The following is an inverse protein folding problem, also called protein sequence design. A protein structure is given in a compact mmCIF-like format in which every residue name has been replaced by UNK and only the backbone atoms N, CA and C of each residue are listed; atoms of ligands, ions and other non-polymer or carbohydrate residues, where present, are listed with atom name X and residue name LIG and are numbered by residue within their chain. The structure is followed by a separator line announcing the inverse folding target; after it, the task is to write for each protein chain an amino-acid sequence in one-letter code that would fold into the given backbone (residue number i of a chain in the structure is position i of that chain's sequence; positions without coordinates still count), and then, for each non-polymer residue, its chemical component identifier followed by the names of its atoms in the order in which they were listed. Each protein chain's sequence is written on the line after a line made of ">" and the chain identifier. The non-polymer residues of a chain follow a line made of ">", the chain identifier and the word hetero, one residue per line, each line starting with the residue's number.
data_IF_486832500975
#
_entry.id   IF_486832500975
#
_cell.length_a   1.000
_cell.length_b   1.000
_cell.length_c   1.000
_cell.angle_alpha   90.00
_cell.angle_beta   90.00
_cell.angle_gamma   90.00
#
_symmetry.space_group_name_H-M   'P 1'
#
loop_
_entity.id
_entity.type
_entity.pdbx_description
1 polymer ?
#
# COMPACT_ATOMS: atom_id res chain seq x y z
N UNK A 1 -37.14 -13.77 15.94
CA UNK A 1 -36.48 -15.06 16.18
C UNK A 1 -35.08 -14.54 16.48
N UNK A 2 -34.39 -14.63 17.80
CA UNK A 2 -33.21 -14.11 18.47
C UNK A 2 -32.42 -14.54 17.87
N UNK A 3 -31.05 -14.21 17.11
CA UNK A 3 -29.48 -14.42 16.84
C UNK A 3 -29.23 -14.38 18.37
N UNK A 4 -29.01 -15.79 18.70
CA UNK A 4 -27.96 -16.43 19.36
C UNK A 4 -26.20 -15.98 19.14
N UNK A 5 -25.47 -14.31 19.85
CA UNK A 5 -24.51 -13.60 20.10
C UNK A 5 -23.91 -14.84 20.82
N UNK A 6 -23.23 -16.13 20.70
CA UNK A 6 -22.38 -16.77 21.20
C UNK A 6 -21.23 -16.20 20.38
N UNK A 7 -20.06 -16.97 21.30
CA UNK A 7 -18.70 -16.80 21.37
C UNK A 7 -18.13 -17.32 20.10
N UNK A 8 -17.82 -16.46 18.86
CA UNK A 8 -17.18 -16.47 17.32
C UNK A 8 -15.67 -17.25 17.54
N UNK A 9 -15.85 -18.44 17.30
CA UNK A 9 -14.47 -19.33 17.06
C UNK A 9 -13.58 -19.06 15.66
N UNK A 10 -12.50 -18.72 15.54
CA UNK A 10 -12.03 -18.40 14.24
C UNK A 10 -10.25 -19.37 13.97
N UNK A 11 -9.94 -19.61 13.40
CA UNK A 11 -8.61 -20.39 13.64
C UNK A 11 -8.16 -19.81 12.74
N UNK A 12 -6.65 -19.25 13.31
CA UNK A 12 -5.89 -18.47 12.80
C UNK A 12 -4.17 -19.34 12.34
N UNK A 13 -3.48 -19.17 11.27
CA UNK A 13 -2.39 -19.78 10.92
C UNK A 13 -1.39 -19.09 11.44
N UNK A 14 -0.08 -19.29 12.41
CA UNK A 14 0.82 -18.36 12.58
C UNK A 14 2.19 -19.43 12.15
N UNK A 15 2.84 -18.06 11.79
CA UNK A 15 4.35 -18.79 11.01
C UNK A 15 4.25 -19.73 10.27
N UNK A 16 5.77 -20.94 10.56
CA UNK A 16 5.46 -21.72 9.82
C UNK A 16 4.52 -22.76 9.18
N UNK A 17 3.23 -22.59 9.79
CA UNK A 17 2.06 -23.24 9.41
C UNK A 17 1.49 -24.08 10.92
N UNK A 18 1.70 -23.35 12.25
CA UNK A 18 0.87 -23.41 13.53
C UNK A 18 -0.32 -23.09 13.07
N UNK A 19 -0.90 -23.79 13.47
CA UNK A 19 -2.90 -23.25 13.55
C UNK A 19 -3.36 -23.04 15.57
N UNK A 20 -3.88 -21.71 15.36
CA UNK A 20 -4.82 -21.40 16.88
C UNK A 20 -6.10 -21.20 16.46
N UNK A 21 -6.64 -21.83 17.63
CA UNK A 21 -8.37 -21.46 17.66
C UNK A 21 -8.35 -19.98 18.74
N UNK A 22 -8.99 -18.94 17.97
CA UNK A 22 -9.67 -18.50 18.64
C UNK A 22 -11.10 -17.82 19.20
N UNK A 23 -11.42 -17.59 20.45
CA UNK A 23 -12.87 -17.43 20.86
C UNK A 23 -12.74 -15.88 20.66
N UNK A 24 -13.67 -15.25 20.40
CA UNK A 24 -14.01 -13.86 20.07
C UNK A 24 -15.34 -13.98 21.09
N UNK A 25 -15.52 -13.00 22.01
CA UNK A 25 -17.25 -13.12 22.36
C UNK A 25 -17.30 -11.59 22.31
N UNK A 26 -18.58 -11.30 21.22
CA UNK A 26 -18.59 -9.98 21.03
C UNK A 26 -19.62 -9.54 21.66
N UNK A 27 -20.32 -10.90 22.60
CA UNK A 27 -21.23 -10.94 23.52
C UNK A 27 -21.56 -10.35 24.63
N UNK A 28 -20.21 -9.41 25.06
CA UNK A 28 -20.05 -8.65 26.42
C UNK A 28 -19.94 -6.82 25.97
N UNK A 29 -19.96 -6.99 24.68
CA UNK A 29 -20.06 -5.41 24.81
C UNK A 29 -18.63 -4.10 24.39
N UNK A 30 -17.82 -5.32 24.57
CA UNK A 30 -16.38 -4.15 24.57
C UNK A 30 -15.55 -4.92 23.36
N UNK A 31 -15.62 -4.37 21.95
CA UNK A 31 -14.64 -4.84 21.09
C UNK A 31 -13.02 -4.73 21.39
N UNK A 32 -12.68 -4.39 22.45
CA UNK A 32 -11.38 -4.20 23.02
C UNK A 32 -10.91 -5.75 23.84
N UNK A 33 -12.03 -6.47 24.42
CA UNK A 33 -11.78 -7.49 24.70
C UNK A 33 -10.74 -8.64 24.19
N UNK A 34 -9.46 -9.19 24.87
CA UNK A 34 -8.81 -9.59 23.86
C UNK A 34 -9.00 -11.58 23.61
N UNK A 35 -9.38 -11.69 22.73
CA UNK A 35 -9.91 -12.77 23.08
C UNK A 35 -8.50 -13.90 23.26
N UNK A 36 -9.34 -15.28 23.42
CA UNK A 36 -9.09 -16.31 24.08
C UNK A 36 -8.78 -17.18 23.48
N UNK A 37 -7.34 -17.63 23.95
CA UNK A 37 -7.17 -18.99 22.96
C UNK A 37 -8.08 -20.53 23.24
N UNK A 38 -8.25 -20.81 22.70
CA UNK A 38 -8.91 -22.31 22.75
C UNK A 38 -8.66 -23.26 22.22
N UNK A 39 -8.54 -25.11 22.69
CA UNK A 39 -8.15 -25.77 21.87
C UNK A 39 -8.42 -25.63 20.62
N UNK A 40 -8.05 -26.22 19.85
CA UNK A 40 -7.76 -26.63 18.59
C UNK A 40 -8.92 -27.95 18.30
N UNK A 41 -10.38 -27.89 17.78
CA UNK A 41 -10.82 -29.36 17.52
C UNK A 41 -10.45 -30.63 17.00
N UNK A 42 -10.24 -31.75 17.28
CA UNK A 42 -9.56 -32.27 16.84
C UNK A 42 -10.14 -33.07 15.15
N UNK A 43 -8.81 -32.62 14.27
CA UNK A 43 -9.55 -32.94 12.84
C UNK A 43 -9.08 -32.03 12.15
N UNK A 44 -7.82 -32.54 11.03
CA UNK A 44 -6.56 -32.13 10.56
C UNK A 44 -6.75 -30.89 9.50
N UNK A 45 -8.56 -31.30 9.02
CA UNK A 45 -8.33 -29.67 7.84
C UNK A 45 -10.79 -30.17 7.60
N UNK A 46 -10.51 -28.66 8.31
CA UNK A 46 -11.78 -28.55 8.31
C UNK A 46 -12.92 -28.77 9.40
N UNK A 47 -13.12 -28.49 10.56
CA UNK A 47 -13.31 -28.10 11.24
C UNK A 47 -14.73 -26.82 10.76
N UNK A 48 -15.53 -26.51 10.55
CA UNK A 48 -16.75 -25.60 9.63
C UNK A 48 -16.20 -24.07 9.97
N UNK A 49 -15.14 -24.24 11.32
CA UNK A 49 -14.72 -22.55 11.35
C UNK A 49 -14.06 -21.86 10.52
N UNK A 50 -14.28 -20.11 10.05
CA UNK A 50 -13.57 -19.40 9.47
C UNK A 50 -11.80 -19.88 9.74
N UNK A 51 -11.08 -19.37 8.50
CA UNK A 51 -9.72 -19.41 8.91
C UNK A 51 -9.41 -18.83 8.25
N UNK A 52 -8.06 -17.49 9.02
CA UNK A 52 -7.42 -16.93 8.84
C UNK A 52 -5.92 -16.89 8.69
N UNK A 53 -5.22 -16.37 7.92
CA UNK A 53 -3.97 -16.03 7.56
C UNK A 53 -2.78 -15.54 8.21
N UNK A 54 -1.62 -15.81 8.63
CA UNK A 54 -0.72 -15.76 9.50
C UNK A 54 -0.73 -13.81 9.44
N UNK A 55 -0.73 -13.08 8.25
CA UNK A 55 -1.13 -11.71 8.06
C UNK A 55 -1.99 -11.33 8.69
N UNK A 56 -2.76 -12.08 9.10
CA UNK A 56 -4.26 -11.46 9.93
C UNK A 56 -3.80 -10.90 11.78
N UNK A 57 -2.12 -11.63 12.05
CA UNK A 57 -1.94 -11.55 13.57
C UNK A 57 -1.21 -10.32 13.60
N UNK A 58 -0.77 -9.82 11.97
CA UNK A 58 0.48 -8.31 12.29
C UNK A 58 -0.27 -7.40 12.31
N UNK A 59 0.61 -6.03 12.99
CA UNK A 59 -0.04 -5.08 13.48
C UNK A 59 0.13 -4.51 12.14
N UNK A 60 -0.68 -3.67 11.73
CA UNK A 60 -1.30 -2.55 10.46
C UNK A 60 -0.05 -1.62 10.98
N UNK A 61 1.12 -1.24 10.05
CA UNK A 61 1.99 -0.36 9.92
C UNK A 61 1.29 0.85 10.43
N UNK A 62 -0.18 1.33 9.99
CA UNK A 62 -0.66 2.45 9.92
C UNK A 62 -0.76 2.44 11.52
N UNK A 63 -1.72 1.37 12.31
CA UNK A 63 -2.28 1.59 13.54
C UNK A 63 -0.85 1.23 14.61
N UNK A 64 0.58 0.69 13.91
CA UNK A 64 1.63 0.60 14.57
C UNK A 64 2.34 2.10 14.84
N UNK A 65 1.88 3.06 13.57
CA UNK A 65 2.86 4.82 13.37
C UNK A 65 2.08 5.30 14.82
N UNK A 66 0.58 5.25 14.48
CA UNK A 66 -0.62 5.99 15.01
C UNK A 66 0.06 5.94 16.89
N UNK A 67 -0.31 4.61 16.98
CA UNK A 67 0.13 3.90 18.43
C UNK A 67 1.81 4.74 19.05
N UNK A 68 2.69 4.73 18.38
CA UNK A 68 3.91 4.90 18.26
C UNK A 68 4.06 6.28 18.59
N UNK A 69 2.83 7.16 18.24
CA UNK A 69 3.28 9.10 18.21
C UNK A 69 3.41 9.35 17.26
N UNK A 70 4.09 8.50 16.26
CA UNK A 70 5.25 8.87 15.20
C UNK A 70 4.12 9.67 13.93
N UNK A 71 2.86 9.44 13.83
CA UNK A 71 1.98 10.50 13.19
C UNK A 71 0.45 10.09 14.03
N UNK A 72 -0.22 11.29 13.71
CA UNK A 72 -2.06 11.83 13.77
C UNK A 72 -2.27 11.13 12.91
N UNK A 73 -3.87 10.49 13.73
CA UNK A 73 -4.42 9.94 12.74
C UNK A 73 -5.22 10.83 11.32
N UNK A 74 -4.89 12.12 11.55
CA UNK A 74 -5.11 12.97 10.39
C UNK A 74 -4.62 13.07 9.50
N UNK A 75 -3.07 12.40 9.77
CA UNK A 75 -2.53 12.19 8.75
C UNK A 75 -2.22 10.79 7.53
N UNK A 76 -3.35 10.24 7.97
CA UNK A 76 -3.87 8.98 7.35
C UNK A 76 -4.40 9.07 6.07
N UNK A 77 -4.75 8.36 5.07
CA UNK A 77 -5.96 8.62 4.41
C UNK A 77 -6.96 8.43 5.25
N UNK A 78 -8.46 9.32 4.77
CA UNK A 78 -9.76 8.99 5.14
C UNK A 78 -10.11 8.43 5.31
N UNK A 79 -10.41 7.54 4.52
CA UNK A 79 -11.13 5.92 4.75
C UNK A 79 -10.34 5.14 5.63
N UNK A 80 -8.55 4.64 5.71
CA UNK A 80 -8.02 4.33 6.67
C UNK A 80 -8.24 4.92 8.03
N UNK A 81 -7.92 6.05 8.36
CA UNK A 81 -8.07 6.94 9.53
C UNK A 81 -9.75 6.36 10.21
N UNK A 82 -11.05 6.25 9.22
CA UNK A 82 -11.82 5.96 9.67
C UNK A 82 -12.51 4.47 9.63
N UNK A 83 -11.17 3.99 9.53
CA UNK A 83 -11.27 2.46 9.98
C UNK A 83 -10.55 2.57 11.26
N UNK A 84 -9.94 3.02 11.36
CA UNK A 84 -9.07 2.37 12.51
C UNK A 84 -9.42 3.21 13.59
N UNK A 85 -9.75 4.64 13.49
CA UNK A 85 -10.48 5.80 15.22
C UNK A 85 -11.63 5.87 14.51
N UNK A 86 -13.03 5.18 14.55
CA UNK A 86 -14.10 5.25 14.32
C UNK A 86 -14.95 6.32 15.64
N UNK A 87 -15.15 7.32 15.21
CA UNK A 87 -15.33 8.68 16.01
C UNK A 87 -14.47 9.71 16.14
N UNK A 88 -13.36 9.68 15.42
CA UNK A 88 -12.28 11.17 15.37
C UNK A 88 -13.42 12.14 14.21
N UNK A 89 -13.23 13.44 14.25
CA UNK A 89 -13.97 14.28 13.59
C UNK A 89 -12.86 13.77 12.70
N UNK A 90 -13.54 13.85 11.26
CA UNK A 90 -12.66 14.05 9.82
C UNK A 90 -12.48 15.47 9.46
N UNK A 91 -10.94 15.95 9.80
CA UNK A 91 -10.33 17.19 9.11
C UNK A 91 -10.33 16.59 8.02
N UNK A 92 -10.80 17.96 6.94
CA UNK A 92 -10.56 17.55 5.71
C UNK A 92 -9.18 16.89 5.12
N UNK A 93 -9.38 16.19 3.75
CA UNK A 93 -8.08 15.50 3.43
C UNK A 93 -7.74 16.43 2.86
N UNK A 94 -5.72 16.09 3.23
CA UNK A 94 -4.87 17.27 3.29
C UNK A 94 -4.70 16.73 1.60
N UNK A 95 -4.85 17.51 0.66
CA UNK A 95 -4.59 17.39 -0.60
C UNK A 95 -3.06 16.92 -1.17
N UNK A 96 -2.98 15.88 -1.40
CA UNK A 96 -2.12 15.12 -2.07
C UNK A 96 -0.97 15.93 -2.22
N UNK A 97 0.46 16.01 -1.52
CA UNK A 97 1.15 16.41 -1.41
C UNK A 97 1.78 17.32 -3.30
N UNK A 98 1.73 18.59 -3.21
CA UNK A 98 1.95 18.85 -5.05
C UNK A 98 3.13 18.34 -4.89
N UNK A 99 3.73 17.64 -6.29
CA UNK A 99 4.96 17.30 -6.80
C UNK A 99 5.87 18.41 -6.57
N UNK A 100 7.25 18.84 -6.26
CA UNK A 100 7.85 19.95 -6.25
C UNK A 100 8.11 20.26 -7.46
N UNK A 101 7.51 21.46 -7.63
CA UNK A 101 8.13 22.29 -8.94
C UNK A 101 9.72 22.19 -9.46
N UNK A 102 10.08 22.13 -8.35
CA UNK A 102 11.90 22.28 -8.70
C UNK A 102 12.66 21.41 -9.54
N UNK A 103 11.79 20.20 -9.57
CA UNK A 103 12.76 19.46 -10.17
C UNK A 103 12.32 19.17 -11.57
N UNK A 104 11.04 19.98 -11.97
CA UNK A 104 10.88 20.07 -13.50
C UNK A 104 10.74 18.82 -14.47
N UNK A 105 10.05 19.16 -15.90
CA UNK A 105 10.15 17.54 -16.53
C UNK A 105 11.53 17.27 -17.03
N UNK A 106 11.79 16.11 -17.18
CA UNK A 106 13.13 15.93 -17.96
C UNK A 106 13.14 15.73 -19.04
N UNK A 107 14.05 16.45 -19.97
CA UNK A 107 14.09 16.45 -21.32
C UNK A 107 14.52 15.38 -22.29
N UNK A 108 14.34 15.30 -23.23
CA UNK A 108 14.83 13.53 -23.56
C UNK A 108 15.08 14.24 -25.37
N UNK A 109 15.91 13.64 -25.93
CA UNK A 109 15.74 13.87 -27.14
C UNK A 109 15.19 12.49 -28.00
N UNK A 110 13.97 13.22 -28.83
CA UNK A 110 12.91 11.96 -29.57
C UNK A 110 13.04 12.51 -30.57
N UNK A 111 12.95 11.35 -32.16
CA UNK A 111 13.08 11.93 -33.49
C UNK A 111 13.53 13.48 -34.18
N UNK A 112 14.53 14.24 -33.29
CA UNK A 112 15.14 15.44 -33.62
C UNK A 112 14.59 16.43 -33.16
N UNK A 113 13.66 16.12 -31.78
CA UNK A 113 13.07 16.73 -30.94
C UNK A 113 13.29 17.21 -29.54
N UNK A 114 12.96 18.00 -29.16
CA UNK A 114 13.12 17.76 -27.54
C UNK A 114 12.05 17.38 -26.94
N UNK A 115 11.70 16.69 -26.12
CA UNK A 115 10.71 15.98 -25.69
C UNK A 115 10.80 16.26 -23.67
N UNK A 116 9.88 16.41 -23.30
CA UNK A 116 9.46 16.54 -21.94
C UNK A 116 8.64 15.39 -21.58
N UNK A 117 9.65 14.81 -20.47
CA UNK A 117 8.97 13.73 -19.48
C UNK A 117 8.48 14.24 -18.09
N UNK A 118 7.61 14.00 -17.43
CA UNK A 118 6.84 15.12 -16.55
C UNK A 118 5.83 13.45 -15.87
N UNK A 119 5.48 13.48 -14.51
CA UNK A 119 4.41 13.31 -13.74
C UNK A 119 2.99 14.01 -14.26
N UNK A 120 1.76 13.03 -14.07
CA UNK A 120 0.95 13.28 -14.36
C UNK A 120 0.46 12.08 -13.94
N UNK A 121 -0.71 12.26 -12.71
CA UNK A 121 -1.68 11.37 -11.84
C UNK A 121 -0.93 10.24 -11.74
N UNK A 122 0.51 10.93 -11.08
CA UNK A 122 1.08 9.52 -10.32
C UNK A 122 2.13 8.81 -11.19
N UNK A 123 2.13 9.07 -12.36
CA UNK A 123 2.78 8.34 -13.26
C UNK A 123 3.81 8.86 -14.16
N UNK A 124 4.74 8.62 -14.83
CA UNK A 124 5.86 9.27 -15.70
C UNK A 124 5.15 9.21 -17.06
N UNK A 125 4.59 10.30 -17.38
CA UNK A 125 3.90 10.64 -18.87
C UNK A 125 4.96 11.52 -19.61
N UNK A 126 5.54 11.10 -21.29
CA UNK A 126 5.73 12.16 -22.28
C UNK A 126 5.03 12.90 -22.61
N UNK A 127 4.88 14.49 -21.78
CA UNK A 127 4.08 14.95 -22.31
C UNK A 127 3.76 15.56 -23.75
N UNK A 128 5.01 15.39 -24.57
CA UNK A 128 4.84 15.96 -25.99
C UNK A 128 4.15 15.15 -26.80
N UNK A 129 3.54 13.62 -26.41
CA UNK A 129 3.19 12.92 -27.62
C UNK A 129 1.70 12.74 -27.13
N UNK A 130 0.95 12.40 -28.23
CA UNK A 130 -0.67 12.41 -28.10
C UNK A 130 -0.72 11.23 -27.63
N UNK A 131 -2.15 11.17 -27.36
CA UNK A 131 -2.49 9.21 -26.66
C UNK A 131 -2.73 8.22 -27.57
N UNK A 132 -3.03 8.81 -28.95
CA UNK A 132 -3.19 7.82 -29.87
C UNK A 132 -1.67 7.34 -29.96
N UNK A 133 -0.75 8.34 -30.38
CA UNK A 133 0.76 8.14 -30.66
C UNK A 133 1.26 7.56 -29.42
N UNK A 134 1.41 7.58 -28.44
CA UNK A 134 1.61 6.53 -27.17
C UNK A 134 0.71 5.02 -27.17
N UNK A 135 -0.05 5.36 -27.68
CA UNK A 135 -0.83 3.48 -27.73
C UNK A 135 -0.16 3.02 -28.76
N UNK A 136 0.07 3.51 -29.96
CA UNK A 136 1.37 2.81 -31.22
C UNK A 136 2.43 2.71 -30.99
N UNK A 137 3.35 3.37 -30.34
CA UNK A 137 4.07 3.38 -29.40
C UNK A 137 4.36 1.91 -28.58
N UNK A 138 3.90 2.13 -27.49
CA UNK A 138 3.67 0.74 -26.70
C UNK A 138 3.16 -0.54 -27.18
N UNK A 139 2.35 -0.41 -28.46
CA UNK A 139 2.02 -1.95 -29.17
C UNK A 139 3.21 -1.91 -29.89
N UNK A 140 4.63 -0.52 -30.81
CA UNK A 140 5.58 -1.37 -31.25
C UNK A 140 6.56 -1.31 -30.49
N UNK A 141 7.08 -0.87 -29.31
CA UNK A 141 7.64 -1.23 -28.30
C UNK A 141 7.59 -2.78 -27.70
N UNK A 142 6.37 -3.41 -27.78
CA UNK A 142 6.22 -5.12 -27.12
C UNK A 142 6.60 -5.71 -28.22
N UNK A 143 6.23 -5.24 -29.81
CA UNK A 143 6.57 -6.13 -30.74
C UNK A 143 7.52 -6.52 -31.02
N UNK A 144 8.33 -4.88 -30.92
CA UNK A 144 9.91 -4.78 -32.22
C UNK A 144 10.88 -4.52 -31.16
N UNK A 145 10.46 -4.91 -29.56
CA UNK A 145 11.74 -4.03 -28.48
C UNK A 145 12.50 -2.85 -28.49
N UNK A 146 11.73 -1.84 -29.54
CA UNK A 146 12.67 -0.85 -30.27
C UNK A 146 11.79 0.36 -29.97
N UNK A 147 11.34 0.74 -28.44
CA UNK A 147 10.35 1.74 -28.28
C UNK A 147 11.36 3.46 -28.33
N UNK A 148 10.61 4.22 -28.96
CA UNK A 148 11.31 5.66 -28.92
C UNK A 148 11.93 6.27 -27.39
N UNK A 149 12.99 7.22 -27.80
CA UNK A 149 13.60 7.50 -26.79
C UNK A 149 12.82 7.91 -25.54
N UNK A 150 11.97 8.74 -25.91
CA UNK A 150 10.96 8.97 -24.65
C UNK A 150 10.46 7.99 -23.53
N UNK A 151 9.67 6.81 -24.15
CA UNK A 151 9.29 5.46 -23.68
C UNK A 151 10.82 4.48 -23.23
N UNK A 152 12.16 4.43 -23.92
CA UNK A 152 13.27 4.33 -22.98
C UNK A 152 13.59 5.05 -21.85
N UNK A 153 13.36 6.11 -21.23
CA UNK A 153 13.54 7.19 -20.42
C UNK A 153 12.48 6.81 -19.62
N UNK A 154 11.44 6.21 -19.52
CA UNK A 154 10.57 5.91 -18.40
C UNK A 154 10.42 4.31 -18.20
N UNK A 155 11.00 3.55 -18.93
CA UNK A 155 11.11 2.20 -18.66
C UNK A 155 12.22 2.56 -18.07
N UNK A 156 13.25 2.96 -18.23
CA UNK A 156 14.91 3.02 -17.32
C UNK A 156 14.55 3.91 -16.06
N UNK A 157 13.56 4.69 -15.90
CA UNK A 157 13.65 5.39 -14.66
C UNK A 157 12.57 4.06 -13.85
N UNK A 158 11.57 3.58 -14.49
CA UNK A 158 10.82 2.42 -13.71
C UNK A 158 11.61 1.18 -13.24
N UNK A 159 12.45 0.72 -14.55
CA UNK A 159 13.64 -0.87 -14.37
C UNK A 159 14.73 -0.72 -13.03
N UNK A 160 15.24 1.04 -13.02
CA UNK A 160 16.67 1.24 -12.41
C UNK A 160 16.61 2.61 -11.67
N UNK A 161 15.30 2.59 -10.68
CA UNK A 161 15.58 4.12 -10.02
C UNK A 161 17.09 4.29 -9.13
N UNK A 162 17.95 3.90 -9.63
CA UNK A 162 19.53 3.93 -8.98
C UNK A 162 19.14 4.82 -7.55
N UNK A 163 18.11 5.57 -7.18
CA UNK A 163 18.36 6.14 -5.77
C UNK A 163 17.44 4.91 -4.48
N UNK A 164 16.77 4.20 -5.53
CA UNK A 164 15.43 3.32 -4.27
C UNK A 164 16.46 2.07 -3.64
N UNK A 165 17.44 1.53 -3.52
CA UNK A 165 18.16 0.75 -2.47
C UNK A 165 18.52 1.87 -1.52
N UNK A 166 18.92 3.01 -1.07
CA UNK A 166 19.56 4.16 0.01
C UNK A 166 18.22 4.77 0.39
N UNK A 167 17.01 4.63 -0.41
CA UNK A 167 15.55 5.27 0.26
C UNK A 167 15.21 4.05 1.00
N UNK A 168 15.34 2.82 0.61
CA UNK A 168 14.69 1.63 1.41
C UNK A 168 15.58 1.52 2.13
N UNK A 169 16.57 1.41 2.23
CA UNK A 169 17.64 1.26 3.82
C UNK A 169 17.01 2.80 4.70
N UNK A 170 16.70 4.19 4.44
CA UNK A 170 16.64 5.48 5.09
C UNK A 170 14.84 4.73 5.19
N UNK A 171 14.43 4.20 4.59
CA UNK A 171 12.60 4.14 5.73
C UNK A 171 12.86 2.73 6.35
N UNK A 172 13.51 1.44 6.25
CA UNK A 172 13.97 0.67 6.90
C UNK A 172 14.31 1.46 8.56
N UNK A 173 15.11 2.10 8.18
CA UNK A 173 15.94 2.98 9.46
C UNK A 173 14.43 3.85 10.23
N UNK A 174 13.39 4.38 9.16
CA UNK A 174 12.66 5.31 9.59
C UNK A 174 13.09 6.16 9.72
N UNK A 175 13.50 6.90 8.58
CA UNK A 175 13.87 8.40 8.04
C UNK A 175 13.29 8.59 7.09
N UNK A 176 12.21 8.85 6.64
CA UNK A 176 11.21 9.30 6.15
C UNK A 176 11.36 10.83 5.84
N UNK A 177 11.93 11.69 6.73
CA UNK A 177 12.77 12.99 6.04
C UNK A 177 13.86 13.27 5.16
N UNK A 178 14.82 12.38 5.11
CA UNK A 178 15.68 11.61 4.73
C UNK A 178 15.69 11.29 3.13
N UNK A 179 14.80 10.01 3.11
CA UNK A 179 13.71 9.56 1.84
C UNK A 179 13.20 10.14 1.01
N UNK A 180 12.64 11.77 1.27
CA UNK A 180 12.50 12.33 0.68
C UNK A 180 12.88 13.43 0.18
N UNK A 181 14.53 13.52 0.74
CA UNK A 181 15.28 14.98 0.44
C UNK A 181 16.18 14.16 -0.91
N UNK A 182 15.53 13.55 -1.53
CA UNK A 182 16.83 12.90 -2.67
C UNK A 182 16.35 13.21 -4.26
#
# INVERSE_FOLDING_TARGET
>A
RAEDAGSTTVVVRVGAGQRIALETDPGQGDPSAPPRIAALPPGGTSSGLPMLPDAATWMLPDLELVRAGAIGADRLHPLVATALAPGLPQGPAAPPRAWDPAAGPRIVDCRGARHRIGLVDGALAALDHEPAETRREELLAALTGTPLPCFQAIDEAHRRPECLPDIRERLNHGDAAGALAV
#
